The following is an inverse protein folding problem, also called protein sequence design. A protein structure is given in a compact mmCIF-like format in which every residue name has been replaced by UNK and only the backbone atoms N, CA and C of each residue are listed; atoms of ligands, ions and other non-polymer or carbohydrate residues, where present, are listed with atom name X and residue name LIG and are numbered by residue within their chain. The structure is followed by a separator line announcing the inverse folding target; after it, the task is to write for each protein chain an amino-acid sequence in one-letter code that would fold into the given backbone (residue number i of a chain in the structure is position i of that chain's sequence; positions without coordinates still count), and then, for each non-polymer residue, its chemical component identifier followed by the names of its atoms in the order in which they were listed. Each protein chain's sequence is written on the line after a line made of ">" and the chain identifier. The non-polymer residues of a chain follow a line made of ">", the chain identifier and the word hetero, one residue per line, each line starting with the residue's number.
data_IF_473985932558
#
_entry.id   IF_473985932558
#
_cell.length_a   1.000
_cell.length_b   1.000
_cell.length_c   1.000
_cell.angle_alpha   90.00
_cell.angle_beta   90.00
_cell.angle_gamma   90.00
#
_symmetry.space_group_name_H-M   'P 1'
#
loop_
_entity.id
_entity.type
_entity.pdbx_description
1 polymer ?
#
# COMPACT_ATOMS: atom_id res chain seq x y z
N UNK A 1 4.19 15.98 10.93
CA UNK A 1 5.32 15.91 10.18
C UNK A 1 5.06 15.02 8.83
N UNK A 2 4.17 14.03 8.57
CA UNK A 2 4.19 13.15 7.47
C UNK A 2 3.14 13.67 6.28
N UNK A 3 2.24 14.34 6.79
CA UNK A 3 1.27 15.09 6.14
C UNK A 3 1.73 16.25 5.29
N UNK A 4 3.34 16.97 5.71
CA UNK A 4 3.52 17.86 4.96
C UNK A 4 4.89 17.58 3.76
N UNK A 5 5.33 16.23 4.04
CA UNK A 5 6.27 15.54 3.57
C UNK A 5 5.75 14.83 2.28
N UNK A 6 4.49 13.83 2.78
CA UNK A 6 3.40 13.50 1.48
C UNK A 6 2.91 14.30 0.27
N UNK A 7 2.75 15.90 0.92
CA UNK A 7 2.16 16.85 0.14
C UNK A 7 3.31 17.51 -0.70
N UNK A 8 4.80 17.62 -0.35
CA UNK A 8 5.64 18.14 -0.96
C UNK A 8 5.77 17.27 -2.29
N UNK A 9 6.28 15.59 -1.98
CA UNK A 9 6.24 14.59 -2.25
C UNK A 9 4.84 14.57 -4.11
N UNK A 10 3.68 14.78 -3.34
CA UNK A 10 2.76 14.54 -3.98
C UNK A 10 3.05 15.95 -5.57
N UNK A 11 2.98 17.23 -4.97
CA UNK A 11 2.94 18.19 -5.92
C UNK A 11 4.35 18.55 -6.83
N UNK A 12 5.36 17.67 -5.88
CA UNK A 12 6.48 18.15 -6.98
C UNK A 12 6.43 16.93 -7.83
N UNK A 13 5.66 15.71 -7.72
CA UNK A 13 5.16 14.65 -8.73
C UNK A 13 4.46 15.35 -10.08
N UNK A 14 3.56 15.84 -9.31
CA UNK A 14 2.10 16.90 -9.86
C UNK A 14 3.18 17.86 -10.74
N UNK A 15 4.57 18.49 -10.66
CA UNK A 15 5.00 19.46 -11.39
C UNK A 15 5.58 18.66 -12.16
N UNK A 16 6.58 17.40 -12.31
CA UNK A 16 7.05 16.98 -13.27
C UNK A 16 5.87 16.32 -14.00
N UNK A 17 5.12 15.58 -14.09
CA UNK A 17 3.88 15.20 -14.80
C UNK A 17 3.07 16.87 -15.45
N UNK A 18 3.25 17.85 -15.78
CA UNK A 18 2.31 18.93 -16.32
C UNK A 18 3.35 20.09 -16.96
N UNK A 19 2.50 20.72 -17.27
CA UNK A 19 2.56 21.64 -18.37
C UNK A 19 3.37 21.46 -19.76
N UNK A 20 3.27 22.72 -20.68
CA UNK A 20 4.31 22.17 -21.80
C UNK A 20 5.34 20.95 -22.10
N UNK A 21 6.41 21.55 -21.39
CA UNK A 21 7.49 20.49 -21.33
C UNK A 21 7.27 18.80 -21.53
N UNK A 22 6.60 18.89 -20.28
CA UNK A 22 5.85 17.34 -20.49
C UNK A 22 4.97 16.74 -21.39
N UNK A 23 4.46 17.54 -22.45
CA UNK A 23 3.30 17.38 -23.46
C UNK A 23 4.71 17.22 -24.24
N UNK A 24 5.58 17.81 -24.35
CA UNK A 24 6.71 17.49 -25.25
C UNK A 24 7.46 16.12 -25.00
N UNK A 25 8.22 16.07 -24.22
CA UNK A 25 8.19 14.48 -23.64
C UNK A 25 7.53 14.08 -24.07
N UNK A 26 6.30 14.04 -23.43
CA UNK A 26 4.88 12.73 -23.60
C UNK A 26 5.19 12.48 -25.07
N UNK A 27 5.21 13.61 -26.23
CA UNK A 27 4.84 13.37 -27.95
C UNK A 27 6.36 12.82 -28.13
N UNK A 28 7.50 13.12 -27.50
CA UNK A 28 8.48 12.96 -28.35
C UNK A 28 8.89 11.17 -28.09
N UNK A 29 8.88 10.73 -26.57
CA UNK A 29 9.28 9.60 -26.31
C UNK A 29 7.63 8.92 -26.58
N UNK A 30 6.93 8.81 -27.39
CA UNK A 30 5.46 8.05 -27.48
C UNK A 30 4.76 7.68 -26.06
N UNK A 31 4.90 8.75 -25.00
CA UNK A 31 4.22 8.06 -24.03
C UNK A 31 3.11 8.09 -23.64
N UNK A 32 2.12 7.02 -23.47
CA UNK A 32 0.46 7.04 -23.82
C UNK A 32 -0.47 7.53 -22.43
N UNK A 33 0.63 6.99 -21.17
CA UNK A 33 -0.28 7.19 -19.71
C UNK A 33 1.17 7.02 -18.89
N UNK A 34 0.34 7.24 -17.42
CA UNK A 34 1.12 6.38 -16.44
C UNK A 34 -0.10 6.19 -15.19
N UNK A 35 0.52 5.28 -14.63
CA UNK A 35 0.13 5.11 -13.32
C UNK A 35 1.09 5.58 -12.02
N UNK A 36 0.48 6.28 -10.85
CA UNK A 36 1.46 6.23 -9.85
C UNK A 36 0.46 5.50 -8.42
N UNK A 37 0.84 5.32 -7.59
CA UNK A 37 1.36 4.67 -6.33
C UNK A 37 1.92 5.02 -5.05
N UNK A 38 1.27 5.60 -4.13
CA UNK A 38 1.77 5.90 -3.22
C UNK A 38 2.24 5.15 -1.74
N UNK A 39 3.57 5.24 -1.74
CA UNK A 39 3.90 3.94 -0.75
C UNK A 39 4.55 5.07 0.60
N UNK A 40 4.25 4.64 1.60
CA UNK A 40 4.21 5.16 2.90
C UNK A 40 4.89 4.07 3.94
N UNK A 41 6.16 4.55 4.36
CA UNK A 41 7.10 3.64 5.68
C UNK A 41 7.73 4.73 6.32
N UNK A 42 8.12 4.01 7.74
CA UNK A 42 8.40 4.46 8.57
C UNK A 42 9.93 4.16 9.12
N UNK A 43 10.60 4.91 9.05
CA UNK A 43 12.37 4.56 9.30
C UNK A 43 12.73 4.64 10.36
N UNK A 44 13.12 4.25 11.77
CA UNK A 44 14.03 4.77 12.94
C UNK A 44 14.78 5.91 13.29
N UNK A 45 15.50 6.19 12.00
CA UNK A 45 16.28 7.59 11.76
C UNK A 45 15.86 7.98 11.17
N UNK A 46 15.26 7.98 9.93
CA UNK A 46 14.60 8.95 9.08
C UNK A 46 13.13 9.20 9.01
N UNK A 47 12.39 8.66 10.11
CA UNK A 47 10.92 8.92 10.23
C UNK A 47 10.33 8.82 9.09
N UNK A 48 9.25 9.31 8.39
CA UNK A 48 8.43 9.16 7.66
C UNK A 48 8.77 8.97 6.43
N UNK A 49 8.88 7.93 5.05
CA UNK A 49 9.33 7.65 4.15
C UNK A 49 8.21 7.58 3.08
N UNK A 50 7.44 9.12 2.91
CA UNK A 50 6.51 8.86 1.37
C UNK A 50 6.85 9.05 0.46
N UNK A 51 7.40 8.19 -0.70
CA UNK A 51 7.63 7.59 -1.90
C UNK A 51 6.55 6.96 -3.07
N UNK A 52 7.18 7.03 -4.47
CA UNK A 52 6.03 6.94 -5.73
C UNK A 52 6.75 6.03 -6.75
N UNK A 53 6.09 4.96 -6.34
CA UNK A 53 6.39 4.11 -7.72
C UNK A 53 5.10 4.79 -9.39
N UNK A 54 5.48 4.57 -9.88
CA UNK A 54 5.09 5.32 -11.39
C UNK A 54 5.38 4.58 -12.30
N UNK A 55 4.25 3.72 -12.84
CA UNK A 55 4.93 3.15 -14.02
C UNK A 55 4.25 3.86 -15.19
N UNK A 56 5.16 4.03 -16.38
CA UNK A 56 5.53 4.94 -17.62
C UNK A 56 4.96 3.68 -18.36
N UNK A 57 3.98 4.30 -19.73
CA UNK A 57 3.28 3.29 -20.93
C UNK A 57 3.67 3.87 -21.95
N UNK A 58 4.55 3.40 -22.84
CA UNK A 58 5.40 3.71 -24.27
C UNK A 58 4.80 3.04 -25.12
N UNK A 59 4.03 3.66 -26.74
CA UNK A 59 3.59 2.90 -27.86
C UNK A 59 4.83 1.89 -28.12
N UNK A 60 6.60 2.48 -27.99
CA UNK A 60 7.19 1.45 -28.36
C UNK A 60 8.54 1.85 -27.29
N UNK A 61 9.35 0.52 -27.44
CA UNK A 61 10.42 0.39 -26.47
C UNK A 61 11.60 1.21 -26.62
N UNK A 62 11.26 1.98 -25.57
CA UNK A 62 12.46 3.12 -25.50
C UNK A 62 13.73 2.70 -25.45
N UNK A 63 14.98 3.01 -26.40
CA UNK A 63 16.29 2.80 -26.39
C UNK A 63 16.85 3.61 -25.03
N UNK A 64 18.00 2.71 -24.98
CA UNK A 64 18.69 3.08 -24.01
C UNK A 64 19.30 5.32 -23.43
N UNK A 65 19.44 5.47 -25.06
CA UNK A 65 19.51 6.99 -24.79
C UNK A 65 18.07 7.73 -24.70
N UNK A 66 17.18 7.11 -24.77
CA UNK A 66 15.73 7.76 -24.85
C UNK A 66 15.61 7.63 -23.34
N UNK A 67 16.00 7.11 -22.89
CA UNK A 67 15.88 6.23 -21.26
C UNK A 67 16.71 7.38 -20.17
N UNK A 68 17.82 7.62 -20.66
CA UNK A 68 18.73 8.64 -20.06
C UNK A 68 18.11 9.87 -20.59
N UNK A 69 17.88 10.14 -21.63
CA UNK A 69 17.24 11.33 -21.68
C UNK A 69 15.87 11.84 -20.82
N UNK A 70 15.09 10.51 -20.70
CA UNK A 70 13.73 10.67 -19.97
C UNK A 70 14.02 10.58 -18.15
N UNK A 71 15.34 9.90 -18.22
CA UNK A 71 15.78 10.02 -16.48
C UNK A 71 16.15 11.49 -16.46
N UNK A 72 17.13 12.14 -16.96
CA UNK A 72 17.80 13.65 -16.84
C UNK A 72 16.46 14.44 -16.83
N UNK A 73 15.50 14.33 -17.84
CA UNK A 73 14.34 15.14 -17.48
C UNK A 73 13.35 15.22 -16.37
N UNK A 74 12.77 13.95 -15.64
CA UNK A 74 11.87 13.76 -15.15
C UNK A 74 13.00 14.28 -13.52
N UNK A 75 14.16 13.70 -13.36
CA UNK A 75 15.17 14.04 -11.98
C UNK A 75 15.42 15.64 -12.08
N UNK A 76 15.43 16.03 -13.20
CA UNK A 76 15.66 17.81 -13.57
C UNK A 76 14.75 18.02 -12.49
N UNK A 77 13.13 17.92 -13.20
CA UNK A 77 11.79 18.40 -13.11
C UNK A 77 11.54 18.34 -11.30
N UNK A 78 12.00 16.67 -11.05
CA UNK A 78 11.88 16.56 -9.27
C UNK A 78 12.76 17.66 -8.61
N UNK A 79 13.90 17.36 -8.67
CA UNK A 79 14.91 18.33 -7.90
C UNK A 79 14.54 19.56 -7.56
N UNK A 80 14.08 20.19 -8.85
CA UNK A 80 14.01 21.87 -8.85
C UNK A 80 12.32 21.70 -8.05
N UNK A 81 11.60 20.58 -7.77
CA UNK A 81 10.14 20.45 -7.01
C UNK A 81 10.43 20.52 -5.87
N UNK A 82 11.42 19.58 -5.25
CA UNK A 82 11.87 19.42 -3.93
C UNK A 82 12.48 20.28 -3.35
N UNK A 83 13.41 21.06 -3.99
CA UNK A 83 13.91 22.14 -3.44
C UNK A 83 13.19 22.84 -3.19
N UNK A 84 12.15 23.65 -4.48
CA UNK A 84 10.83 24.72 -4.22
C UNK A 84 10.36 24.40 -3.09
N UNK A 85 10.20 22.95 -2.83
CA UNK A 85 9.18 22.89 -1.56
C UNK A 85 9.76 23.01 -0.45
N UNK A 86 11.07 23.40 -0.21
CA UNK A 86 12.18 23.80 1.13
C UNK A 86 12.96 22.49 1.46
N UNK A 87 13.17 21.59 0.89
CA UNK A 87 13.82 20.27 0.51
C UNK A 87 14.88 20.08 0.46
N UNK A 88 16.04 19.40 0.74
CA UNK A 88 17.60 18.94 -0.20
C UNK A 88 16.96 18.59 -1.52
N UNK A 89 18.08 18.47 -1.73
CA UNK A 89 17.76 18.39 -3.62
C UNK A 89 17.78 16.47 -3.42
N UNK A 90 16.91 15.99 -4.16
CA UNK A 90 17.17 14.23 -4.15
C UNK A 90 18.78 13.81 -4.32
N UNK A 91 18.63 12.67 -3.50
CA UNK A 91 20.16 12.18 -4.03
C UNK A 91 19.99 11.56 -5.26
N UNK A 92 21.18 11.83 -6.19
CA UNK A 92 21.38 11.72 -7.46
C UNK A 92 21.22 10.13 -7.93
N UNK A 93 21.61 9.06 -7.51
CA UNK A 93 21.66 7.69 -7.89
C UNK A 93 19.98 7.25 -7.02
N UNK A 94 19.68 8.05 -6.12
CA UNK A 94 18.77 7.58 -5.04
C UNK A 94 17.26 8.05 -5.20
N UNK A 95 17.39 8.99 -5.47
CA UNK A 95 16.26 9.86 -5.51
C UNK A 95 14.89 10.07 -6.78
N UNK A 96 15.70 9.25 -7.83
CA UNK A 96 14.91 9.22 -8.87
C UNK A 96 15.42 7.44 -9.85
N UNK A 97 14.97 6.73 -10.00
CA UNK A 97 15.67 5.24 -10.61
C UNK A 97 14.41 4.95 -11.75
N UNK A 98 14.65 4.86 -12.93
CA UNK A 98 14.04 3.98 -14.13
C UNK A 98 14.70 3.20 -14.11
N UNK A 99 13.38 1.66 -14.34
CA UNK A 99 13.65 0.70 -14.67
C UNK A 99 13.15 -0.24 -15.79
N UNK A 100 13.66 -0.60 -16.57
CA UNK A 100 12.95 -1.41 -18.07
C UNK A 100 11.87 -2.86 -17.40
N UNK A 101 10.85 -2.95 -18.70
CA UNK A 101 9.95 -3.68 -18.54
C UNK A 101 10.02 -5.18 -18.28
N UNK A 102 11.01 -5.33 -18.92
CA UNK A 102 11.75 -6.94 -18.83
C UNK A 102 12.04 -7.58 -17.81
N UNK A 103 12.82 -6.38 -17.13
CA UNK A 103 12.97 -7.04 -14.94
C UNK A 103 11.62 -7.03 -14.65
N UNK A 104 10.82 -6.42 -15.24
CA UNK A 104 9.13 -5.93 -14.73
C UNK A 104 9.12 -7.10 -14.85
N UNK A 105 9.26 -8.28 -15.55
CA UNK A 105 8.76 -10.18 -15.67
C UNK A 105 8.98 -10.43 -14.84
N UNK A 106 10.19 -10.38 -14.25
CA UNK A 106 10.89 -11.26 -13.03
C UNK A 106 10.14 -10.36 -12.02
N UNK A 107 10.13 -9.09 -11.77
CA UNK A 107 9.38 -8.13 -11.05
C UNK A 107 7.66 -8.66 -10.79
N UNK A 108 6.99 -8.92 -12.23
CA UNK A 108 5.88 -9.14 -12.44
C UNK A 108 5.47 -11.08 -11.83
N UNK A 109 7.01 -11.41 -12.40
CA UNK A 109 6.28 -12.71 -11.37
C UNK A 109 6.33 -13.04 -10.37
N UNK A 110 7.16 -12.45 -9.63
CA UNK A 110 7.45 -12.27 -7.79
C UNK A 110 6.01 -11.58 -7.98
N UNK A 111 5.35 -11.21 -8.64
CA UNK A 111 3.98 -10.32 -8.56
C UNK A 111 3.21 -11.21 -8.65
N UNK A 112 2.97 -12.10 -9.42
CA UNK A 112 1.80 -13.02 -9.75
C UNK A 112 1.53 -14.66 -8.92
N UNK A 113 3.01 -14.84 -8.86
CA UNK A 113 2.77 -16.12 -7.79
C UNK A 113 2.49 -15.95 -6.79
N UNK A 114 1.31 -15.88 -5.89
CA UNK A 114 1.03 -17.04 -4.66
C UNK A 114 0.07 -16.42 -3.19
N UNK A 115 -0.72 -16.74 -3.26
CA UNK A 115 -1.34 -17.42 -2.09
C UNK A 115 -1.19 -17.80 -1.05
N UNK A 116 0.97 -17.91 -1.14
CA UNK A 116 1.60 -18.13 0.11
C UNK A 116 3.16 -17.17 0.36
N UNK A 117 2.69 -15.99 0.92
CA UNK A 117 3.78 -15.02 0.52
C UNK A 117 4.75 -14.85 -0.63
N UNK A 118 4.29 -13.57 -1.52
CA UNK A 118 5.00 -12.24 -1.71
C UNK A 118 4.42 -11.94 -2.41
N UNK A 119 4.53 -10.30 -2.72
CA UNK A 119 3.11 -9.34 -2.94
C UNK A 119 3.44 -8.54 -3.83
N UNK A 120 2.57 -8.71 -4.97
CA UNK A 120 2.68 -8.73 -6.64
C UNK A 120 2.62 -6.72 -6.70
N UNK A 121 2.95 -6.32 -8.22
CA UNK A 121 2.63 -4.88 -8.33
C UNK A 121 1.01 -4.59 -8.44
N UNK A 122 0.58 -5.12 -8.83
CA UNK A 122 -1.14 -4.92 -8.37
C UNK A 122 -1.55 -4.94 -7.44
N UNK A 123 -1.06 -5.80 -6.03
CA UNK A 123 -0.51 -5.77 -4.35
C UNK A 123 0.53 -4.53 -4.37
N UNK A 124 1.27 -3.91 -4.91
CA UNK A 124 2.48 -2.91 -4.25
C UNK A 124 1.57 -1.85 -4.50
N UNK A 125 0.50 -1.87 -5.68
CA UNK A 125 0.27 -0.33 -6.29
C UNK A 125 -1.52 -0.39 -5.54
N UNK A 126 -1.81 -1.45 -4.96
CA UNK A 126 -3.47 -1.32 -4.81
C UNK A 126 -3.30 -1.94 -3.39
N UNK A 127 -2.10 -2.90 -2.56
CA UNK A 127 -1.57 -2.97 -1.12
C UNK A 127 -0.12 -2.65 -0.74
N UNK A 128 0.15 -1.44 -1.14
CA UNK A 128 1.03 -0.75 -0.74
C UNK A 128 1.74 -1.05 0.85
N UNK A 129 0.62 -1.16 2.29
CA UNK A 129 0.93 -1.49 2.92
C UNK A 129 1.19 -2.70 3.12
N UNK A 130 1.41 -3.73 2.45
CA UNK A 130 1.45 -4.86 2.64
C UNK A 130 2.62 -5.70 3.10
N UNK A 131 4.23 -5.22 2.07
CA UNK A 131 5.50 -5.22 2.31
C UNK A 131 6.18 -5.24 3.72
N UNK A 132 6.99 -5.98 3.86
CA UNK A 132 7.28 -6.28 5.05
C UNK A 132 9.14 -5.23 4.85
N UNK A 133 9.21 -4.23 5.40
CA UNK A 133 10.13 -3.01 5.47
C UNK A 133 11.74 -3.88 5.50
N UNK A 134 12.40 -2.79 4.54
CA UNK A 134 14.02 -3.22 4.75
C UNK A 134 14.46 -2.66 5.55
N UNK A 135 16.03 -2.40 6.21
CA UNK A 135 16.97 -2.42 7.03
C UNK A 135 16.46 -1.18 8.08
N UNK A 136 15.49 -1.43 8.96
CA UNK A 136 14.66 -1.19 9.96
C UNK A 136 13.58 0.23 10.12
N UNK A 137 13.27 0.15 8.36
CA UNK A 137 12.39 0.49 8.46
C UNK A 137 10.67 -0.54 8.17
N UNK A 138 9.51 0.17 8.89
CA UNK A 138 8.55 -0.95 8.78
C UNK A 138 7.65 -0.04 7.91
N UNK A 139 6.76 -0.90 7.30
CA UNK A 139 5.08 -0.62 6.79
C UNK A 139 4.09 -0.11 7.77
N UNK A 140 3.19 0.72 7.36
CA UNK A 140 1.85 0.83 7.97
C UNK A 140 1.25 -0.37 8.87
N UNK A 141 1.23 -1.73 8.17
CA UNK A 141 0.58 -2.86 8.54
C UNK A 141 1.07 -3.23 9.62
N UNK A 142 2.38 -3.19 9.04
CA UNK A 142 3.37 -3.48 10.22
C UNK A 142 3.90 -2.78 11.94
N UNK A 143 3.42 -1.48 11.24
CA UNK A 143 3.20 -1.13 12.92
C UNK A 143 1.69 -1.24 13.64
N UNK A 144 0.59 -1.27 12.41
CA UNK A 144 -0.72 -1.83 13.52
C UNK A 144 -0.32 -3.39 13.41
N UNK A 145 0.31 -4.32 13.14
CA UNK A 145 0.59 -5.71 13.73
C UNK A 145 1.68 -5.33 15.08
N UNK A 146 2.81 -4.77 15.04
CA UNK A 146 3.14 -4.42 15.87
C UNK A 146 2.56 -3.76 17.50
N UNK A 147 1.70 -2.86 17.12
CA UNK A 147 0.42 -2.42 18.09
C UNK A 147 0.07 -3.09 18.34
N UNK A 148 -0.77 -3.68 17.79
CA UNK A 148 -1.70 -5.07 18.41
C UNK A 148 -1.37 -6.25 19.03
N UNK A 149 0.45 -7.20 18.98
CA UNK A 149 1.20 -7.36 19.27
C UNK A 149 1.47 -6.71 20.97
N UNK A 150 2.26 -5.77 20.87
CA UNK A 150 3.30 -5.31 21.33
C UNK A 150 2.72 -3.91 22.72
N UNK A 151 1.54 -3.55 22.07
CA UNK A 151 0.73 -2.05 22.42
C UNK A 151 1.75 -0.58 22.78
N UNK A 152 2.60 -0.98 22.33
CA UNK A 152 3.83 0.50 22.16
C UNK A 152 3.03 1.72 22.27
N UNK A 153 3.52 2.19 23.12
CA UNK A 153 2.66 4.20 23.33
C UNK A 153 3.39 4.89 21.29
N UNK A 154 4.60 4.64 21.27
CA UNK A 154 5.08 4.66 20.18
C UNK A 154 4.65 4.49 18.67
N UNK A 155 3.95 2.82 19.16
CA UNK A 155 2.98 2.55 17.55
C UNK A 155 1.73 3.32 17.34
N UNK A 156 0.89 3.70 18.68
CA UNK A 156 -0.16 4.41 18.49
C UNK A 156 0.36 5.95 18.04
N UNK A 157 1.18 6.39 18.40
CA UNK A 157 1.51 7.97 18.31
C UNK A 157 1.67 7.80 16.84
N UNK A 158 2.33 6.79 15.93
CA UNK A 158 2.85 6.61 14.51
C UNK A 158 1.54 6.51 13.67
N UNK A 159 0.24 5.08 14.19
CA UNK A 159 -1.00 5.24 13.56
C UNK A 159 -1.87 6.96 13.60
N UNK A 160 -1.85 7.41 14.97
CA UNK A 160 -2.33 8.60 15.09
C UNK A 160 -1.62 9.37 13.45
N UNK A 161 -0.58 9.91 13.63
CA UNK A 161 0.15 10.70 12.62
C UNK A 161 -0.20 10.05 11.25
N UNK A 162 -0.23 9.20 10.85
CA UNK A 162 -0.49 8.04 9.66
C UNK A 162 -1.80 8.34 9.30
N UNK A 163 -2.56 8.24 10.39
CA UNK A 163 -4.41 8.67 9.98
C UNK A 163 -4.58 10.14 9.87
N UNK A 164 -4.05 11.35 10.28
CA UNK A 164 -4.19 12.44 10.28
C UNK A 164 -3.11 12.92 9.20
N UNK A 165 -2.24 12.61 8.22
CA UNK A 165 -1.51 12.63 7.81
C UNK A 165 -1.82 12.06 6.05
N UNK A 166 -2.57 11.06 6.13
CA UNK A 166 -3.00 9.89 5.07
C UNK A 166 -4.57 10.51 4.90
N UNK A 167 -5.41 11.14 5.54
CA UNK A 167 -6.80 11.84 5.16
C UNK A 167 -6.70 12.71 3.89
N UNK A 168 -7.63 12.41 3.03
CA UNK A 168 -7.65 12.50 1.52
C UNK A 168 -6.40 12.40 0.47
N UNK A 169 -5.48 11.68 0.63
CA UNK A 169 -4.57 11.26 0.16
C UNK A 169 -4.95 10.12 -1.10
N UNK A 170 -4.78 10.43 -2.01
CA UNK A 170 -4.65 9.67 -3.53
C UNK A 170 -3.41 8.60 -3.44
N UNK A 171 -3.95 7.10 -3.43
CA UNK A 171 -2.84 6.23 -3.07
C UNK A 171 -2.51 5.88 -4.57
N UNK A 172 -3.89 5.69 -5.27
CA UNK A 172 -3.43 4.70 -6.97
C UNK A 172 -3.99 6.16 -7.67
N UNK A 173 -2.92 7.09 -8.69
CA UNK A 173 -3.71 8.08 -9.65
C UNK A 173 -3.04 7.78 -10.81
N UNK A 174 -4.04 8.34 -11.70
CA UNK A 174 -3.61 7.75 -13.43
C UNK A 174 -3.11 8.92 -14.41
N UNK A 175 -2.66 8.85 -15.15
CA UNK A 175 -2.47 9.88 -15.91
C UNK A 175 -4.45 10.01 -16.66
N UNK A 176 -4.78 11.27 -17.00
CA UNK A 176 -6.23 11.73 -17.46
C UNK A 176 -6.00 10.64 -18.72
N UNK A 177 -7.58 10.47 -18.90
CA UNK A 177 -8.23 9.11 -20.30
C UNK A 177 -7.68 8.03 -19.96
N UNK A 178 -6.43 7.68 -19.25
CA UNK A 178 -5.47 6.45 -19.69
C UNK A 178 -6.15 5.09 -18.83
N UNK A 179 -6.86 5.63 -17.82
CA UNK A 179 -8.02 4.38 -16.91
C UNK A 179 -9.12 4.04 -17.79
N UNK A 180 -9.65 4.78 -18.40
CA UNK A 180 -10.97 4.85 -19.21
C UNK A 180 -10.39 3.91 -20.91
N UNK A 181 -9.40 4.09 -20.98
CA UNK A 181 -8.80 3.85 -22.40
C UNK A 181 -8.61 2.26 -22.40
N UNK A 182 -7.70 1.60 -21.65
CA UNK A 182 -7.47 0.57 -21.01
C UNK A 182 -7.11 -0.32 -20.20
N UNK A 183 -8.33 0.22 -19.09
CA UNK A 183 -9.05 -1.32 -18.19
C UNK A 183 -10.36 -1.42 -19.21
N UNK A 184 -10.88 -2.16 -18.88
CA UNK A 184 -12.68 -2.47 -19.00
C UNK A 184 -13.21 -1.46 -18.29
N UNK A 185 -14.40 -0.89 -18.47
CA UNK A 185 -15.20 -0.47 -17.29
C UNK A 185 -15.37 -1.21 -15.64
N UNK A 186 -15.39 -0.99 -15.03
CA UNK A 186 -15.28 -0.82 -13.70
C UNK A 186 -16.34 -2.40 -13.82
N UNK A 187 -16.08 -3.94 -13.54
CA UNK A 187 -17.30 -4.25 -13.08
C UNK A 187 -17.97 -4.19 -11.73
N UNK A 188 -18.59 -3.82 -11.33
CA UNK A 188 -19.05 -3.59 -9.73
C UNK A 188 -18.76 -4.98 -9.76
N UNK A 189 -17.97 -5.01 -8.27
CA UNK A 189 -17.40 -6.10 -7.83
C UNK A 189 -18.86 -6.76 -7.66
N UNK A 190 -18.46 -8.44 -8.30
CA UNK A 190 -19.62 -9.39 -7.45
C UNK A 190 -19.54 -9.17 -5.89
N UNK A 191 -19.53 -8.08 -5.40
CA UNK A 191 -19.60 -8.38 -3.67
C UNK A 191 -21.15 -8.85 -3.84
N UNK A 192 -21.09 -10.22 -3.64
CA UNK A 192 -22.75 -11.04 -3.68
C UNK A 192 -23.28 -10.01 -2.71
N UNK A 193 -24.52 -10.19 -3.64
CA UNK A 193 -25.32 -9.07 -3.08
C UNK A 193 -26.06 -9.06 -1.30
N UNK A 194 -25.39 -8.65 -0.60
CA UNK A 194 -25.64 -8.61 1.42
C UNK A 194 -26.64 -8.87 1.56
N UNK A 195 -28.15 -8.90 0.48
CA UNK A 195 -29.13 -9.36 1.20
C UNK A 195 -28.97 -10.87 0.91
N UNK A 196 -28.31 -11.53 -0.13
CA UNK A 196 -28.11 -12.97 0.11
C UNK A 196 -26.89 -13.28 1.12
N UNK A 197 -26.23 -12.46 1.69
CA UNK A 197 -24.86 -13.01 2.96
C UNK A 197 -25.34 -13.59 3.51
N UNK A 198 -25.19 -14.61 4.33
CA UNK A 198 -25.79 -15.28 5.61
C UNK A 198 -24.67 -14.48 6.88
N UNK A 199 -25.27 -13.29 7.44
CA UNK A 199 -24.81 -13.13 8.84
C UNK A 199 -24.15 -14.42 9.65
N UNK A 200 -22.69 -14.39 9.78
CA UNK A 200 -22.22 -15.26 10.14
C UNK A 200 -21.82 -14.78 11.92
N UNK A 201 -21.20 -14.29 12.20
CA UNK A 201 -21.42 -13.67 13.68
C UNK A 201 -20.53 -12.10 13.90
N UNK A 202 -20.85 -11.02 14.36
CA UNK A 202 -20.02 -10.07 14.39
C UNK A 202 -19.29 -10.13 15.89
N UNK A 203 -18.09 -9.38 15.72
CA UNK A 203 -17.09 -9.22 17.43
C UNK A 203 -17.21 -7.50 17.36
N UNK A 204 -17.44 -7.27 18.66
CA UNK A 204 -16.86 -5.83 19.39
C UNK A 204 -15.67 -5.95 19.11
N UNK A 205 -15.16 -4.48 18.93
CA UNK A 205 -13.49 -4.27 19.00
C UNK A 205 -12.64 -4.83 19.78
N UNK A 206 -13.50 -4.97 21.44
CA UNK A 206 -13.00 -5.81 22.44
C UNK A 206 -12.54 -7.58 22.50
N UNK A 207 -13.99 -7.45 22.21
CA UNK A 207 -14.06 -9.38 21.32
C UNK A 207 -12.62 -9.89 20.63
N UNK A 208 -12.06 -8.85 19.22
CA UNK A 208 -11.77 -9.39 17.87
C UNK A 208 -10.18 -8.82 19.23
N UNK A 209 -10.14 -7.75 19.74
CA UNK A 209 -8.46 -7.67 20.71
C UNK A 209 -8.43 -9.14 21.51
N UNK A 210 -9.38 -9.19 22.31
CA UNK A 210 -9.39 -10.76 23.09
C UNK A 210 -9.10 -11.85 22.45
N UNK A 211 -9.56 -12.05 21.03
CA UNK A 211 -9.11 -13.29 20.39
C UNK A 211 -8.33 -13.43 19.69
N UNK A 212 -7.58 -12.55 19.64
CA UNK A 212 -5.96 -11.70 18.61
C UNK A 212 -4.96 -12.07 19.77
N UNK A 213 -5.04 -11.20 20.78
CA UNK A 213 -4.64 -12.18 22.05
C UNK A 213 -4.22 -13.32 22.62
N UNK A 214 -5.49 -13.91 22.74
CA UNK A 214 -5.23 -15.14 23.24
C UNK A 214 -4.95 -16.16 22.22
N UNK A 215 -4.75 -16.27 20.76
CA UNK A 215 -4.37 -16.54 19.21
C UNK A 215 -4.35 -15.66 18.43
N UNK A 216 -3.25 -15.80 17.57
CA UNK A 216 -2.93 -14.73 16.85
C UNK A 216 -3.23 -15.39 15.59
N UNK A 217 -3.34 -16.42 15.02
CA UNK A 217 -3.78 -17.05 14.17
C UNK A 217 -5.31 -16.95 13.64
N UNK A 218 -6.19 -16.51 15.17
CA UNK A 218 -7.62 -16.32 14.64
C UNK A 218 -8.02 -15.40 13.52
N UNK A 219 -7.08 -14.56 13.51
CA UNK A 219 -7.04 -12.97 12.45
C UNK A 219 -7.29 -13.46 11.08
N UNK A 220 -6.85 -14.75 10.23
CA UNK A 220 -6.56 -15.27 9.39
C UNK A 220 -7.51 -16.86 9.49
N UNK A 221 -7.41 -17.56 10.04
CA UNK A 221 -8.29 -18.38 10.57
C UNK A 221 -9.69 -18.57 10.74
N UNK A 222 -9.91 -17.61 11.26
CA UNK A 222 -11.68 -17.02 11.36
C UNK A 222 -12.41 -16.47 9.77
N UNK A 223 -11.90 -15.55 8.91
CA UNK A 223 -11.95 -15.27 7.80
C UNK A 223 -11.57 -16.83 6.73
N UNK A 224 -10.63 -17.14 6.75
CA UNK A 224 -10.17 -18.94 5.95
C UNK A 224 -11.81 -19.93 6.08
N UNK A 225 -12.29 -19.78 7.40
CA UNK A 225 -13.17 -21.02 8.08
C UNK A 225 -14.56 -20.50 7.08
N UNK A 226 -15.05 -19.10 7.36
CA UNK A 226 -16.10 -18.17 6.81
C UNK A 226 -15.77 -18.50 5.52
N UNK A 227 -15.12 -18.01 4.78
CA UNK A 227 -14.85 -18.61 3.25
C UNK A 227 -15.04 -19.94 2.58
N UNK A 228 -14.18 -20.84 3.62
CA UNK A 228 -14.18 -22.48 3.36
C UNK A 228 -16.02 -23.20 3.81
N UNK A 229 -16.36 -22.59 4.66
CA UNK A 229 -17.29 -23.65 5.48
C UNK A 229 -18.48 -23.30 6.03
N UNK A 230 -18.29 -21.48 5.77
CA UNK A 230 -19.48 -20.64 6.10
C UNK A 230 -19.56 -20.50 7.69
N UNK A 231 -21.06 -20.55 8.13
CA UNK A 231 -21.22 -20.28 9.79
C UNK A 231 -20.64 -21.42 10.58
N UNK A 232 -20.69 -22.91 9.88
CA UNK A 232 -20.73 -23.98 10.79
C UNK A 232 -18.83 -23.72 10.97
N UNK A 233 -17.80 -23.55 10.13
CA UNK A 233 -16.78 -23.40 10.07
C UNK A 233 -15.88 -22.37 11.30
N UNK A 234 -16.80 -21.20 11.17
CA UNK A 234 -16.62 -20.50 12.06
C UNK A 234 -16.74 -20.67 13.92
N UNK A 235 -17.94 -20.84 13.85
CA UNK A 235 -18.21 -21.82 15.28
C UNK A 235 -17.20 -22.74 15.83
N UNK A 236 -17.15 -23.83 15.07
CA UNK A 236 -15.89 -24.45 15.08
C UNK A 236 -14.64 -24.32 15.40
N UNK A 237 -14.29 -22.83 14.85
CA UNK A 237 -13.29 -22.12 15.23
C UNK A 237 -12.89 -21.02 16.61
N UNK A 238 -14.24 -20.89 16.98
CA UNK A 238 -14.60 -20.24 18.08
C UNK A 238 -15.32 -21.28 19.20
N UNK A 239 -15.80 -22.36 19.07
CA UNK A 239 -15.69 -23.39 19.83
C UNK A 239 -14.79 -23.97 20.74
N UNK A 240 -13.90 -23.95 19.69
CA UNK A 240 -11.93 -24.76 20.38
C UNK A 240 -11.78 -23.79 21.40
N UNK A 241 -11.98 -22.59 21.51
CA UNK A 241 -11.43 -21.31 22.67
C UNK A 241 -12.52 -20.92 23.77
N UNK A 242 -14.11 -21.66 23.59
CA UNK A 242 -15.10 -21.64 24.42
C UNK A 242 -15.49 -20.03 24.24
N UNK A 243 -15.39 -19.53 22.94
CA UNK A 243 -15.88 -18.09 22.74
C UNK A 243 -17.32 -18.07 22.19
N UNK A 244 -17.84 -17.00 23.02
CA UNK A 244 -19.64 -16.72 22.26
C UNK A 244 -19.43 -15.46 22.14
N UNK A 245 -20.18 -15.22 20.64
CA UNK A 245 -19.98 -13.81 19.99
C UNK A 245 -21.27 -13.18 20.87
N UNK A 246 -22.52 -13.82 21.73
CA UNK A 246 -23.07 -12.75 22.46
C UNK A 246 -23.19 -12.18 23.54
N UNK A 247 -21.73 -12.56 24.06
CA UNK A 247 -21.37 -12.74 25.60
C UNK A 247 -20.01 -11.61 25.46
N UNK A 248 -20.00 -10.84 26.69
CA UNK A 248 -18.01 -10.34 26.73
C UNK A 248 -17.50 -11.55 27.06
N UNK A 249 -15.85 -12.00 26.91
CA UNK A 249 -15.79 -13.13 26.72
C UNK A 249 -15.83 -13.03 29.29
N UNK A 250 -15.74 -14.44 29.68
CA UNK A 250 -15.94 -14.37 31.36
C UNK A 250 -14.42 -14.63 31.66
N UNK A 251 -13.28 -15.00 30.67
CA UNK A 251 -12.09 -15.05 31.38
C UNK A 251 -11.15 -13.79 30.56
N UNK A 252 -10.16 -13.65 31.44
CA UNK A 252 -8.98 -12.45 31.43
C UNK A 252 -8.27 -13.31 30.04
N UNK A 253 -7.69 -12.37 28.78
CA UNK A 253 -6.78 -13.43 28.35
C UNK A 253 -5.44 -13.49 28.69
N UNK A 254 -5.07 -14.72 28.63
CA UNK A 254 -3.21 -15.46 29.14
C UNK A 254 -2.47 -14.61 29.67
N UNK A 255 -1.93 -13.68 30.60
CA UNK A 255 -0.71 -12.64 30.87
C UNK A 255 0.11 -13.14 29.77
N UNK A 256 0.90 -12.03 29.13
CA UNK A 256 2.01 -12.41 27.99
C UNK A 256 3.25 -12.69 28.80
N UNK A 257 3.18 -13.78 28.40
CA UNK A 257 4.63 -13.99 29.05
C UNK A 257 5.77 -12.77 28.94
N UNK A 258 6.70 -12.54 29.87
CA UNK A 258 7.22 -11.68 30.18
C UNK A 258 8.53 -11.33 29.29
#
# INVERSE_FOLDING_TARGET
>A
ALKSLRQAVTRSHTRVFSGRPWKKIEHDLGIIGWVRALEVTYGWLFGWHPHLHTLLFTRHPLSKAQIDVLLQFLYGRWSDAVVAAGYRPPHSEHGLVISRGESAGDYISKICHQGLGHQGLAAEISQAGSKKGRLASRTVPQIIDDWGDYRRESDRLLLLEWLTGMRGARHLTWSKGFRTQYLPAEQPAQDSDPSTAEFVCQFTGQQTDFLIQYDPTLRWRIPEAAKKHGRPGVMAELASFNFDCQNVPARSPPQAAA
#
